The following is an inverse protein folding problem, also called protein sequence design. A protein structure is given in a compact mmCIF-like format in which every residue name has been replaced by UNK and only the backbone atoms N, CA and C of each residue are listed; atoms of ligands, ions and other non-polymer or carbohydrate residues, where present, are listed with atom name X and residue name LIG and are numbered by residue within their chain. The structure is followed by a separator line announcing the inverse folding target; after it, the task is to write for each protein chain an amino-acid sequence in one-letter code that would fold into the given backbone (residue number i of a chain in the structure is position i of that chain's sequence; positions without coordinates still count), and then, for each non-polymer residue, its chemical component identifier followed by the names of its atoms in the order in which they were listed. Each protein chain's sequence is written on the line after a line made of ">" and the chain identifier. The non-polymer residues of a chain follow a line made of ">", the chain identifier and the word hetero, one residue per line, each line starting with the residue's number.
data_IF_023552299794
#
_entry.id   IF_023552299794
#
_cell.length_a   1.000
_cell.length_b   1.000
_cell.length_c   1.000
_cell.angle_alpha   90.00
_cell.angle_beta   90.00
_cell.angle_gamma   90.00
#
_symmetry.space_group_name_H-M   'P 1'
#
loop_
_entity.id
_entity.type
_entity.pdbx_description
1 polymer ?
#
# COMPACT_ATOMS: atom_id res chain seq x y z
N UNK A 1 58.66 37.93 -4.99
CA UNK A 1 58.30 36.33 -5.71
C UNK A 1 57.89 35.66 -4.74
N UNK A 2 56.47 35.38 -5.32
CA UNK A 2 55.59 34.31 -4.50
C UNK A 2 56.62 32.91 -4.14
N UNK A 3 55.94 31.84 -3.65
CA UNK A 3 54.93 30.64 -3.89
C UNK A 3 53.91 30.06 -2.74
N UNK A 4 52.69 30.47 -2.97
CA UNK A 4 51.85 29.54 -3.42
C UNK A 4 50.98 28.05 -2.19
N UNK A 5 49.58 28.65 -2.32
CA UNK A 5 48.79 27.64 -1.10
C UNK A 5 48.80 26.25 -1.74
N UNK A 6 48.42 25.29 -1.31
CA UNK A 6 48.08 24.35 -2.08
C UNK A 6 46.60 23.77 -0.52
N UNK A 7 45.68 24.23 -0.26
CA UNK A 7 44.88 23.63 0.02
C UNK A 7 44.16 21.98 -0.37
N UNK A 8 43.99 20.79 0.45
CA UNK A 8 43.37 19.82 0.14
C UNK A 8 41.62 19.85 0.25
N UNK A 9 41.19 20.67 -0.56
CA UNK A 9 39.99 20.39 -1.09
C UNK A 9 39.84 19.78 -1.87
N UNK A 10 39.16 18.06 -1.52
CA UNK A 10 38.78 17.37 -2.39
C UNK A 10 38.31 15.96 -1.60
N UNK A 11 38.31 15.81 -0.17
CA UNK A 11 37.50 14.66 0.33
C UNK A 11 36.15 14.43 0.74
N UNK A 12 35.45 15.75 0.91
CA UNK A 12 34.52 15.97 1.86
C UNK A 12 33.38 16.15 1.03
N UNK A 13 33.23 16.23 -0.37
CA UNK A 13 32.28 15.94 -1.69
C UNK A 13 31.68 14.35 -1.78
N UNK A 14 32.65 13.42 -1.05
CA UNK A 14 32.65 11.82 -1.86
C UNK A 14 31.81 11.16 -0.56
N UNK A 15 31.23 11.73 0.71
CA UNK A 15 30.41 10.97 1.49
C UNK A 15 29.47 11.30 1.99
N UNK A 16 28.78 12.47 1.05
CA UNK A 16 27.35 13.40 0.90
C UNK A 16 26.49 12.75 -0.20
N UNK A 17 27.12 11.77 -1.49
CA UNK A 17 26.66 11.30 -2.40
C UNK A 17 26.14 9.75 -1.74
N UNK A 18 27.08 8.86 -1.09
CA UNK A 18 27.13 7.54 -0.79
C UNK A 18 25.89 7.51 -0.17
N UNK A 19 25.32 8.19 1.21
CA UNK A 19 24.03 7.75 1.99
C UNK A 19 22.30 7.94 1.81
N UNK A 20 22.34 8.33 0.32
CA UNK A 20 21.19 8.97 -0.22
C UNK A 20 20.07 7.66 -1.24
N UNK A 21 20.70 6.77 -0.90
CA UNK A 21 20.12 5.72 -1.64
C UNK A 21 19.72 4.66 -1.04
N UNK A 22 19.01 4.20 0.81
CA UNK A 22 18.77 3.40 1.53
C UNK A 22 17.41 3.64 2.05
N UNK A 23 16.47 4.07 1.72
CA UNK A 23 15.44 4.71 1.83
C UNK A 23 14.01 4.37 0.72
N UNK A 24 14.80 4.34 -0.33
CA UNK A 24 13.21 3.89 -1.83
C UNK A 24 14.68 3.61 -2.64
N UNK A 25 14.63 2.04 -3.20
CA UNK A 25 15.35 1.40 -4.48
C UNK A 25 14.51 2.06 -5.57
N UNK A 26 15.34 2.78 -6.14
CA UNK A 26 15.11 3.31 -7.61
C UNK A 26 15.27 1.44 -8.05
N UNK A 27 13.82 0.68 -8.07
CA UNK A 27 13.97 -0.08 -8.47
C UNK A 27 14.15 -0.24 -9.95
N UNK A 28 15.17 -0.07 -10.80
CA UNK A 28 15.31 -0.23 -12.22
C UNK A 28 14.32 -0.99 -13.19
N UNK A 29 13.31 -0.25 -13.71
CA UNK A 29 12.18 -0.67 -14.05
C UNK A 29 12.23 -2.18 -14.73
N UNK A 30 11.79 -3.45 -13.61
CA UNK A 30 11.84 -4.78 -13.83
C UNK A 30 11.57 -5.51 -15.29
N UNK A 31 12.75 -5.84 -15.74
CA UNK A 31 12.68 -6.53 -16.72
C UNK A 31 11.19 -6.80 -17.31
N UNK A 32 10.88 -6.95 -18.28
CA UNK A 32 9.26 -7.51 -18.52
C UNK A 32 9.45 -8.95 -18.51
N UNK A 33 8.18 -9.43 -18.29
CA UNK A 33 8.35 -10.84 -18.11
C UNK A 33 7.70 -11.58 -19.50
N UNK A 34 8.68 -12.66 -20.00
CA UNK A 34 8.57 -13.20 -21.20
C UNK A 34 7.13 -12.98 -21.93
N UNK A 35 6.91 -13.05 -22.64
CA UNK A 35 5.35 -12.84 -23.63
C UNK A 35 4.73 -13.92 -22.73
N UNK A 36 5.32 -15.40 -23.43
CA UNK A 36 4.56 -16.84 -22.71
C UNK A 36 4.03 -16.61 -21.27
N UNK A 37 4.67 -15.90 -20.43
CA UNK A 37 4.44 -15.94 -19.13
C UNK A 37 3.46 -14.81 -18.44
N UNK A 38 3.70 -13.56 -19.37
CA UNK A 38 2.94 -12.38 -18.82
C UNK A 38 1.38 -12.46 -19.62
N UNK A 39 1.47 -12.94 -20.50
CA UNK A 39 0.20 -13.72 -21.19
C UNK A 39 -0.50 -14.98 -19.88
N UNK A 40 -0.23 -15.05 -18.95
CA UNK A 40 -0.61 -15.72 -17.95
C UNK A 40 -1.65 -15.47 -17.09
N UNK A 41 -0.85 -14.14 -16.71
CA UNK A 41 -1.59 -13.14 -15.86
C UNK A 41 -3.19 -12.90 -15.88
N UNK A 42 -4.17 -13.07 -14.47
CA UNK A 42 -5.27 -13.32 -14.92
C UNK A 42 -6.20 -13.48 -13.66
N UNK A 43 -7.46 -14.05 -13.71
CA UNK A 43 -8.20 -14.70 -12.93
C UNK A 43 -8.42 -15.90 -13.63
N UNK A 44 -8.29 -17.19 -12.64
CA UNK A 44 -8.34 -18.22 -12.82
C UNK A 44 -9.57 -18.81 -11.63
N UNK A 45 -9.98 -19.91 -12.53
CA UNK A 45 -11.13 -21.21 -11.66
C UNK A 45 -10.28 -22.08 -11.70
N UNK A 46 -10.42 -23.57 -10.93
CA UNK A 46 -10.01 -24.49 -10.71
C UNK A 46 -11.94 -25.22 -11.30
N UNK A 47 -11.68 -26.53 -11.94
CA UNK A 47 -12.41 -27.18 -12.16
C UNK A 47 -13.40 -27.72 -10.95
N UNK A 48 -12.90 -27.74 -9.39
CA UNK A 48 -13.02 -27.57 -8.33
C UNK A 48 -13.96 -26.64 -7.61
N UNK A 49 -13.58 -25.34 -8.16
CA UNK A 49 -14.24 -24.54 -8.41
C UNK A 49 -13.73 -23.05 -7.46
N UNK A 50 -12.40 -23.24 -7.14
CA UNK A 50 -11.19 -22.37 -6.08
C UNK A 50 -10.71 -21.25 -7.36
N UNK A 51 -11.11 -19.99 -6.61
CA UNK A 51 -10.54 -19.35 -7.27
C UNK A 51 -8.77 -18.48 -6.97
N UNK A 52 -7.71 -18.18 -8.23
CA UNK A 52 -6.95 -17.87 -8.18
C UNK A 52 -6.41 -16.99 -8.78
N UNK A 53 -5.70 -15.20 -8.67
CA UNK A 53 -5.08 -15.06 -9.51
C UNK A 53 -3.54 -15.19 -9.73
N UNK A 54 -3.28 -14.94 -10.91
CA UNK A 54 -1.73 -14.85 -11.44
C UNK A 54 -1.75 -13.49 -11.80
N UNK A 55 -0.49 -12.69 -10.99
CA UNK A 55 -0.05 -11.15 -11.38
C UNK A 55 1.43 -11.25 -11.34
N UNK A 56 1.86 -10.44 -12.15
CA UNK A 56 3.59 -9.87 -12.29
C UNK A 56 3.82 -9.51 -11.25
N UNK A 57 4.77 -9.94 -10.98
CA UNK A 57 5.69 -9.06 -10.14
C UNK A 57 7.32 -8.86 -10.45
N UNK A 58 8.03 -8.80 -9.66
CA UNK A 58 9.51 -8.49 -9.49
C UNK A 58 9.93 -10.12 -9.91
N UNK A 59 10.59 -10.97 -10.46
CA UNK A 59 10.93 -12.18 -10.80
C UNK A 59 9.48 -13.20 -11.02
N UNK A 60 8.67 -12.89 -11.73
CA UNK A 60 8.01 -13.93 -12.28
C UNK A 60 6.35 -13.32 -12.21
N UNK A 61 5.80 -14.90 -12.29
CA UNK A 61 4.07 -14.25 -11.54
C UNK A 61 3.74 -14.86 -10.14
N UNK A 62 3.00 -14.34 -9.58
CA UNK A 62 2.71 -14.59 -8.38
C UNK A 62 1.04 -15.15 -8.30
N UNK A 63 1.08 -16.84 -7.76
CA UNK A 63 -0.24 -16.75 -7.79
C UNK A 63 -0.71 -16.24 -6.15
N UNK A 64 -2.36 -15.80 -6.06
CA UNK A 64 -2.99 -15.97 -4.95
C UNK A 64 -4.49 -16.15 -5.10
N UNK A 65 -4.53 -17.48 -3.88
CA UNK A 65 -5.40 -17.80 -3.58
C UNK A 65 -6.58 -17.16 -3.04
N UNK A 66 -7.94 -16.96 -3.09
CA UNK A 66 -9.20 -16.14 -2.04
C UNK A 66 -8.56 -16.56 -0.56
N UNK A 67 -8.20 -17.86 -0.47
CA UNK A 67 -7.80 -17.91 1.29
C UNK A 67 -6.59 -17.36 1.33
N UNK A 68 -5.75 -16.78 0.94
CA UNK A 68 -4.87 -15.45 1.08
C UNK A 68 -3.24 -16.89 0.47
N UNK A 69 -2.95 -17.58 0.97
CA UNK A 69 -2.50 -18.22 0.41
C UNK A 69 -1.45 -18.05 -1.37
N UNK A 70 -0.11 -17.65 -0.71
CA UNK A 70 0.14 -17.09 -2.34
C UNK A 70 1.85 -17.84 -2.51
N UNK A 71 2.77 -17.54 -3.69
CA UNK A 71 3.53 -17.90 -4.11
C UNK A 71 4.01 -17.35 -4.86
N UNK A 72 5.43 -17.33 -5.53
CA UNK A 72 5.86 -17.29 -6.95
C UNK A 72 6.64 -17.64 -7.66
N UNK A 73 6.02 -18.10 -8.59
CA UNK A 73 6.58 -18.84 -9.45
C UNK A 73 7.94 -18.41 -10.11
N UNK A 74 8.77 -20.01 -10.56
CA UNK A 74 9.72 -20.01 -10.35
C UNK A 74 9.85 -20.80 -11.83
N UNK A 75 10.81 -21.03 -12.71
CA UNK A 75 11.03 -22.20 -13.46
C UNK A 75 11.18 -23.46 -12.83
N UNK A 76 11.02 -24.41 -12.69
CA UNK A 76 10.98 -26.06 -12.31
C UNK A 76 12.41 -26.82 -13.09
N UNK A 77 13.08 -26.09 -14.39
CA UNK A 77 13.75 -26.85 -15.26
C UNK A 77 13.63 -26.54 -16.33
N UNK A 78 13.54 -28.03 -17.25
CA UNK A 78 13.31 -27.70 -18.79
C UNK A 78 12.32 -27.81 -18.95
N UNK A 79 11.55 -26.98 -19.33
CA UNK A 79 9.95 -27.55 -20.22
C UNK A 79 8.93 -26.35 -19.05
N UNK A 80 7.78 -26.51 -19.39
CA UNK A 80 6.59 -25.79 -19.12
C UNK A 80 6.15 -25.85 -17.80
N UNK A 81 7.13 -26.40 -16.79
CA UNK A 81 6.74 -26.43 -15.09
C UNK A 81 7.50 -25.48 -14.85
N UNK A 82 6.25 -24.74 -13.98
CA UNK A 82 6.55 -23.70 -12.83
C UNK A 82 6.29 -24.42 -11.30
N UNK A 83 7.25 -24.11 -10.44
CA UNK A 83 6.93 -24.44 -9.06
C UNK A 83 7.52 -22.98 -8.14
N UNK A 84 6.28 -23.02 -7.04
CA UNK A 84 6.79 -22.02 -6.29
C UNK A 84 6.53 -22.38 -4.58
N UNK A 85 8.17 -21.41 -4.23
CA UNK A 85 7.66 -21.77 -2.76
C UNK A 85 6.39 -20.67 -1.98
N UNK A 86 6.82 -20.99 -0.70
CA UNK A 86 5.77 -20.23 0.18
C UNK A 86 6.12 -19.15 0.64
N UNK A 87 5.47 -18.21 0.55
CA UNK A 87 5.66 -16.43 1.02
C UNK A 87 5.87 -15.35 -0.14
N UNK A 88 6.10 -13.83 0.41
CA UNK A 88 6.60 -13.25 -0.70
C UNK A 88 7.42 -13.13 -1.59
N UNK A 89 8.31 -13.69 -1.01
CA UNK A 89 9.88 -13.56 -1.94
C UNK A 89 10.13 -15.08 -2.24
N UNK A 90 9.34 -16.25 -1.87
CA UNK A 90 10.08 -17.65 -2.01
C UNK A 90 10.82 -18.17 -1.20
N UNK A 91 11.02 -17.51 0.25
CA UNK A 91 12.18 -18.19 0.96
C UNK A 91 12.13 -19.45 2.04
N UNK A 92 10.86 -20.20 1.32
CA UNK A 92 10.49 -21.79 2.03
C UNK A 92 11.80 -22.90 0.71
N UNK A 93 12.64 -23.68 1.91
CA UNK A 93 13.65 -24.27 0.85
C UNK A 93 12.66 -25.27 -0.19
N UNK A 94 11.70 -25.82 0.29
CA UNK A 94 10.51 -26.61 -0.61
C UNK A 94 9.66 -26.15 -1.17
N UNK A 95 9.12 -26.39 -2.88
CA UNK A 95 8.35 -26.37 -3.34
C UNK A 95 6.78 -26.63 -2.90
N UNK A 96 6.36 -25.55 -2.41
CA UNK A 96 4.65 -25.75 -1.99
C UNK A 96 3.69 -26.07 -3.33
N UNK A 97 4.33 -25.20 -4.23
CA UNK A 97 2.82 -25.52 -5.28
C UNK A 97 3.68 -25.49 -7.13
N UNK A 98 2.86 -26.13 -7.64
CA UNK A 98 3.35 -26.48 -9.05
C UNK A 98 2.57 -26.19 -9.94
N UNK A 99 2.82 -25.45 -10.92
CA UNK A 99 1.88 -25.44 -12.31
C UNK A 99 2.87 -25.60 -13.95
N UNK A 100 1.85 -26.25 -14.75
CA UNK A 100 2.02 -26.51 -15.94
C UNK A 100 0.92 -25.58 -16.65
N UNK A 101 1.34 -24.86 -17.55
CA UNK A 101 0.50 -23.87 -18.71
C UNK A 101 0.73 -24.19 -19.68
N UNK A 102 -0.53 -24.43 -20.19
CA UNK A 102 -1.00 -25.13 -21.83
C UNK A 102 -0.73 -23.41 -22.25
N UNK A 103 0.04 -23.71 -24.01
CA UNK A 103 0.01 -22.31 -24.30
C UNK A 103 -1.29 -21.18 -24.28
N UNK A 104 -1.51 -20.02 -24.24
CA UNK A 104 -1.98 -18.67 -24.28
C UNK A 104 -3.45 -18.85 -24.40
N UNK A 105 -3.50 -19.26 -25.71
CA UNK A 105 -4.96 -19.11 -26.10
C UNK A 105 -5.71 -20.68 -25.93
N UNK A 106 -4.91 -21.49 -25.58
CA UNK A 106 -5.77 -22.52 -24.58
C UNK A 106 -6.94 -22.10 -23.24
N UNK A 107 -6.43 -20.92 -22.42
CA UNK A 107 -6.23 -20.17 -21.62
C UNK A 107 -6.99 -21.48 -20.06
N UNK A 108 -5.91 -22.59 -20.40
CA UNK A 108 -5.57 -23.73 -19.01
C UNK A 108 -4.22 -24.23 -18.50
N UNK A 109 -4.25 -24.34 -17.50
CA UNK A 109 -3.15 -24.83 -16.49
C UNK A 109 -3.28 -26.27 -15.54
N UNK A 110 -2.17 -26.22 -15.46
CA UNK A 110 -2.48 -27.82 -14.44
C UNK A 110 -1.69 -27.04 -13.04
N UNK A 111 -2.54 -26.68 -12.33
CA UNK A 111 -2.50 -26.36 -10.53
C UNK A 111 -2.43 -27.35 -9.87
N UNK A 112 -0.89 -27.22 -8.57
CA UNK A 112 -1.30 -28.14 -7.70
C UNK A 112 -0.65 -27.42 -6.29
N UNK A 113 -1.37 -27.15 -5.27
CA UNK A 113 -0.61 -26.51 -3.94
C UNK A 113 -1.33 -27.88 -2.92
N UNK A 114 -0.04 -28.02 -2.00
CA UNK A 114 0.67 -28.83 -0.92
C UNK A 114 -0.46 -28.44 0.11
N UNK A 115 -1.72 -29.48 0.26
CA UNK A 115 -2.94 -29.76 1.46
C UNK A 115 -3.47 -28.28 0.70
N UNK A 116 -4.12 -28.27 -0.36
CA UNK A 116 -4.30 -27.37 -0.99
C UNK A 116 -5.34 -27.79 -2.22
N UNK A 117 -5.45 -26.87 -2.98
CA UNK A 117 -6.56 -27.33 -4.28
C UNK A 117 -5.28 -27.80 -5.35
N UNK A 118 -5.97 -28.87 -6.11
CA UNK A 118 -5.17 -29.25 -7.65
C UNK A 118 -6.12 -29.80 -8.34
N UNK A 119 -5.88 -29.77 -9.23
CA UNK A 119 -6.33 -30.23 -10.74
C UNK A 119 -6.26 -29.11 -11.95
N UNK A 120 -6.85 -29.09 -12.76
CA UNK A 120 -6.91 -28.14 -13.83
C UNK A 120 -7.63 -27.26 -13.49
N UNK A 121 -6.87 -25.99 -13.86
CA UNK A 121 -7.65 -24.39 -13.75
C UNK A 121 -7.93 -24.22 -15.54
N UNK A 122 -8.80 -23.43 -15.22
CA UNK A 122 -8.93 -22.64 -16.69
C UNK A 122 -9.36 -21.17 -16.63
N UNK A 123 -8.35 -20.19 -17.46
CA UNK A 123 -8.58 -18.70 -16.99
C UNK A 123 -9.92 -17.90 -17.76
N UNK A 124 -10.30 -17.00 -16.66
CA UNK A 124 -11.72 -16.21 -16.74
C UNK A 124 -11.84 -15.33 -17.89
N UNK A 125 -12.81 -15.25 -18.39
CA UNK A 125 -12.73 -14.35 -19.17
C UNK A 125 -13.27 -12.99 -18.64
N UNK A 126 -13.07 -12.16 -18.29
CA UNK A 126 -13.06 -10.92 -17.43
C UNK A 126 -13.24 -10.06 -18.91
N UNK A 127 -14.06 -9.24 -18.75
CA UNK A 127 -14.18 -8.07 -19.61
C UNK A 127 -13.49 -6.90 -19.50
N UNK A 128 -12.74 -6.44 -20.30
CA UNK A 128 -11.44 -5.46 -19.87
C UNK A 128 -11.36 -4.64 -20.66
N UNK A 129 -11.22 -3.37 -20.21
CA UNK A 129 -11.43 -2.01 -20.81
C UNK A 129 -10.00 -1.45 -20.50
N UNK A 130 -9.24 -1.26 -21.61
CA UNK A 130 -7.76 -0.59 -21.30
C UNK A 130 -8.22 0.84 -21.94
N UNK A 131 -7.80 2.13 -21.10
CA UNK A 131 -8.58 3.20 -21.35
C UNK A 131 -7.56 4.66 -20.89
N UNK A 132 -7.45 5.62 -21.57
CA UNK A 132 -6.85 6.55 -20.83
C UNK A 132 -7.85 8.07 -20.56
N UNK A 133 -7.71 8.07 -19.34
CA UNK A 133 -8.73 9.79 -19.30
C UNK A 133 -7.59 11.09 -18.64
N UNK A 134 -8.59 11.87 -18.51
CA UNK A 134 -7.56 13.52 -18.45
C UNK A 134 -8.05 13.46 -16.56
N UNK A 135 -6.65 14.01 -16.04
CA UNK A 135 -6.87 14.36 -14.43
C UNK A 135 -6.47 15.56 -14.59
N UNK A 136 -7.31 16.86 -14.91
CA UNK A 136 -6.59 18.48 -15.06
C UNK A 136 -5.96 18.57 -16.70
N UNK A 137 -4.70 18.60 -16.45
CA UNK A 137 -3.92 18.87 -17.87
C UNK A 137 -3.30 17.62 -18.02
N UNK A 138 -3.52 16.77 -17.21
CA UNK A 138 -2.53 15.50 -17.43
C UNK A 138 -3.37 14.06 -18.32
N UNK A 139 -3.04 13.29 -18.67
CA UNK A 139 -3.56 11.86 -19.22
C UNK A 139 -3.15 10.78 -18.41
N UNK A 140 -3.97 9.77 -18.07
CA UNK A 140 -3.62 8.87 -16.84
C UNK A 140 -4.16 7.25 -17.84
N UNK A 141 -3.26 6.34 -17.24
CA UNK A 141 -3.69 5.30 -18.08
C UNK A 141 -4.46 4.41 -17.01
N UNK A 142 -5.76 3.95 -17.62
CA UNK A 142 -6.43 3.17 -16.91
C UNK A 142 -7.06 1.88 -17.15
N UNK A 143 -7.62 1.22 -16.28
CA UNK A 143 -8.07 -0.27 -16.84
C UNK A 143 -9.48 -0.30 -15.74
N UNK A 144 -10.30 -0.43 -16.84
CA UNK A 144 -12.08 -1.34 -16.10
C UNK A 144 -11.91 -2.82 -16.49
N UNK A 145 -11.87 -3.72 -15.24
CA UNK A 145 -11.87 -4.80 -15.23
C UNK A 145 -13.38 -4.98 -14.78
N UNK A 146 -14.40 -5.91 -15.73
CA UNK A 146 -15.62 -6.56 -15.54
C UNK A 146 -15.99 -8.06 -14.90
N UNK A 147 -16.53 -8.13 -14.31
CA UNK A 147 -16.51 -9.73 -13.91
C UNK A 147 -17.40 -10.72 -14.90
N UNK A 148 -16.89 -11.71 -15.66
CA UNK A 148 -17.36 -12.33 -16.18
C UNK A 148 -19.31 -12.64 -16.26
N UNK A 149 -19.42 -12.49 -17.52
CA UNK A 149 -21.10 -12.38 -17.44
C UNK A 149 -21.79 -11.27 -16.80
N UNK A 150 -21.08 -9.82 -17.05
CA UNK A 150 -21.76 -8.71 -16.88
C UNK A 150 -23.09 -8.35 -17.32
N UNK A 151 -24.20 -9.14 -16.71
CA UNK A 151 -25.73 -8.55 -17.48
C UNK A 151 -26.10 -7.71 -16.91
N UNK A 152 -26.06 -6.84 -16.01
CA UNK A 152 -26.69 -5.96 -15.03
C UNK A 152 -25.38 -4.96 -14.44
N UNK A 153 -26.38 -4.22 -13.89
CA UNK A 153 -25.16 -3.04 -12.59
C UNK A 153 -24.57 -4.00 -11.51
N UNK A 154 -23.31 -3.68 -11.43
CA UNK A 154 -22.35 -4.57 -10.58
C UNK A 154 -22.14 -3.91 -9.49
N UNK A 155 -21.28 -4.09 -8.42
CA UNK A 155 -20.57 -3.27 -7.35
C UNK A 155 -18.95 -2.92 -7.98
N UNK A 156 -18.82 -1.71 -8.15
CA UNK A 156 -17.52 -0.85 -8.06
C UNK A 156 -16.42 -0.73 -7.31
N UNK A 157 -15.31 -1.27 -7.39
CA UNK A 157 -14.28 -0.67 -6.91
C UNK A 157 -13.23 0.13 -7.29
N UNK A 158 -12.96 1.67 -7.36
CA UNK A 158 -11.57 2.07 -8.05
C UNK A 158 -10.42 2.14 -6.93
N UNK A 159 -10.03 1.63 -7.39
CA UNK A 159 -8.22 1.57 -6.38
C UNK A 159 -7.45 2.21 -6.19
N UNK A 160 -7.27 2.90 -5.01
CA UNK A 160 -6.54 3.77 -4.81
C UNK A 160 -5.01 3.69 -4.27
N UNK A 161 -3.94 4.01 -4.56
CA UNK A 161 -2.74 3.15 -4.61
C UNK A 161 -2.09 3.92 -3.23
N UNK A 162 -0.87 2.91 -2.49
CA UNK A 162 0.06 3.24 -1.66
C UNK A 162 0.88 4.19 -2.13
N UNK A 163 2.03 4.70 -1.73
CA UNK A 163 3.23 5.36 -1.57
C UNK A 163 4.15 4.36 -2.85
N UNK A 164 3.81 3.51 -3.39
CA UNK A 164 4.37 3.24 -4.25
C UNK A 164 4.51 3.77 -5.61
N UNK A 165 5.56 3.63 -6.51
CA UNK A 165 6.16 4.67 -7.34
C UNK A 165 5.75 3.44 -8.96
N UNK A 166 5.37 2.45 -9.04
CA UNK A 166 5.06 1.43 -9.81
C UNK A 166 3.79 1.60 -10.23
N UNK A 167 3.51 0.92 -11.89
CA UNK A 167 2.11 0.78 -12.61
C UNK A 167 1.34 -0.18 -11.79
N UNK A 168 0.37 0.17 -11.25
CA UNK A 168 -0.79 -0.55 -10.64
C UNK A 168 -1.43 -1.32 -11.66
N UNK A 169 -2.02 -0.57 -12.81
CA UNK A 169 -2.47 -1.48 -14.03
C UNK A 169 -1.65 -2.84 -14.18
N UNK A 170 0.00 -3.05 -14.69
CA UNK A 170 0.05 -3.91 -14.59
C UNK A 170 0.67 -4.77 -13.68
N UNK A 171 0.52 -4.47 -12.19
CA UNK A 171 1.08 -5.62 -11.33
C UNK A 171 -0.01 -5.65 -9.89
N UNK A 172 -1.30 -4.79 -9.65
CA UNK A 172 -2.19 -4.98 -8.71
C UNK A 172 -2.52 -6.20 -8.76
N UNK A 173 -3.06 -7.20 -7.88
CA UNK A 173 -3.52 -8.12 -8.36
C UNK A 173 -4.96 -8.24 -7.89
N UNK A 174 -5.54 -7.25 -7.32
CA UNK A 174 -7.36 -7.13 -7.19
C UNK A 174 -7.68 -6.71 -8.28
N UNK A 175 -7.47 -6.11 -9.06
CA UNK A 175 -7.89 -6.20 -10.67
C UNK A 175 -8.53 -7.30 -11.15
N UNK A 176 -7.91 -8.53 -10.46
CA UNK A 176 -8.37 -9.92 -10.56
C UNK A 176 -9.04 -11.03 -9.67
N UNK A 177 -8.46 -10.63 -8.73
CA UNK A 177 -9.60 -11.41 -7.47
C UNK A 177 -10.71 -10.43 -7.06
N UNK A 178 -10.51 -9.65 -7.58
CA UNK A 178 -12.66 -8.63 -7.17
C UNK A 178 -13.10 -9.07 -7.99
N UNK A 179 -12.81 -9.19 -9.84
CA UNK A 179 -14.00 -9.49 -10.74
C UNK A 179 -13.96 -10.89 -10.75
N UNK A 180 -12.88 -11.84 -10.48
CA UNK A 180 -13.45 -13.08 -9.91
C UNK A 180 -14.01 -13.51 -9.22
N UNK A 181 -15.12 -12.31 -8.37
CA UNK A 181 -15.79 -12.60 -6.91
C UNK A 181 -16.40 -12.00 -7.52
N UNK A 182 -17.36 -11.25 -8.52
CA UNK A 182 -18.14 -10.55 -8.85
C UNK A 182 -18.43 -9.15 -8.82
N UNK A 183 -17.18 -8.46 -8.38
CA UNK A 183 -16.41 -6.66 -8.03
C UNK A 183 -15.83 -6.41 -9.50
N UNK A 184 -16.87 -5.35 -10.07
CA UNK A 184 -15.91 -4.71 -10.89
C UNK A 184 -14.78 -3.79 -9.97
N UNK A 185 -13.41 -3.37 -11.16
CA UNK A 185 -12.66 -2.43 -10.63
C UNK A 185 -12.16 -1.70 -11.37
N UNK A 186 -11.72 -0.64 -11.51
CA UNK A 186 -11.13 0.53 -11.97
C UNK A 186 -9.89 0.81 -11.42
N UNK A 187 -8.64 0.15 -12.03
CA UNK A 187 -7.14 0.22 -11.84
C UNK A 187 -6.89 1.51 -12.34
N UNK A 188 -5.94 1.97 -12.26
CA UNK A 188 -5.30 3.31 -13.16
C UNK A 188 -3.70 3.33 -12.49
N UNK A 189 -2.79 4.26 -13.56
CA UNK A 189 -1.73 4.31 -12.92
C UNK A 189 -1.39 5.88 -11.93
N UNK A 190 -1.03 5.95 -11.05
CA UNK A 190 -0.86 7.39 -10.42
C UNK A 190 -0.01 8.06 -11.32
N UNK A 191 -0.10 9.16 -11.30
CA UNK A 191 0.16 10.62 -12.16
C UNK A 191 1.88 10.33 -11.84
N UNK A 192 2.73 10.23 -12.92
CA UNK A 192 4.21 9.80 -12.98
C UNK A 192 4.76 8.31 -12.72
N UNK A 193 4.00 7.40 -12.65
CA UNK A 193 3.89 6.26 -12.70
C UNK A 193 3.32 5.08 -14.12
N UNK A 194 3.82 4.38 -14.25
CA UNK A 194 3.45 3.25 -15.68
C UNK A 194 3.43 4.03 -16.55
N UNK A 195 2.19 4.18 -17.48
CA UNK A 195 1.59 4.64 -18.32
C UNK A 195 0.85 5.89 -18.62
N UNK A 196 1.42 6.63 -16.64
CA UNK A 196 0.38 7.82 -16.50
C UNK A 196 1.35 8.93 -17.20
N UNK A 197 1.00 10.05 -17.60
CA UNK A 197 1.82 11.57 -17.75
C UNK A 197 1.62 12.14 -16.55
N UNK A 198 2.64 13.12 -16.32
CA UNK A 198 2.90 14.31 -14.95
C UNK A 198 4.44 13.61 -14.18
N UNK A 199 4.21 14.34 -13.46
CA UNK A 199 5.57 13.89 -12.35
C UNK A 199 4.82 13.05 -11.00
N UNK A 200 5.41 11.89 -9.83
CA UNK A 200 5.40 11.27 -9.27
C UNK A 200 4.86 12.51 -8.12
N UNK A 201 4.05 12.65 -7.61
CA UNK A 201 3.75 12.63 -6.09
C UNK A 201 2.97 11.86 -5.12
N UNK A 202 3.03 12.41 -3.90
CA UNK A 202 2.04 12.14 -2.52
C UNK A 202 1.10 13.16 -2.15
N UNK A 203 0.81 14.06 -3.09
CA UNK A 203 0.29 15.29 -2.53
C UNK A 203 -1.24 14.47 -2.61
N UNK A 204 -1.68 14.65 -1.20
CA UNK A 204 -2.75 13.47 -1.10
C UNK A 204 -4.59 14.41 -1.88
N UNK A 205 -4.28 16.03 -1.79
CA UNK A 205 -5.37 16.46 -2.63
C UNK A 205 -5.31 16.33 -4.08
N UNK A 206 -4.17 16.57 -4.69
CA UNK A 206 -4.22 15.88 -6.11
C UNK A 206 -4.38 14.92 -6.17
N UNK A 207 -4.20 13.54 -5.49
CA UNK A 207 -4.39 12.59 -5.81
C UNK A 207 -5.44 11.90 -5.95
N UNK A 208 -6.30 12.75 -4.55
CA UNK A 208 -7.91 12.36 -4.67
C UNK A 208 -8.69 12.81 -5.57
N UNK A 209 -8.17 14.44 -6.36
CA UNK A 209 -8.72 14.56 -7.58
C UNK A 209 -8.49 13.62 -8.86
N UNK A 210 -7.29 12.79 -9.03
CA UNK A 210 -7.23 11.32 -10.14
C UNK A 210 -7.94 10.77 -9.69
N UNK A 211 -8.28 10.49 -8.41
CA UNK A 211 -9.28 8.93 -8.23
C UNK A 211 -10.96 9.65 -8.44
N UNK A 212 -11.36 10.49 -8.44
CA UNK A 212 -12.33 11.57 -8.52
C UNK A 212 -12.69 11.59 -10.19
N UNK A 213 -11.46 11.65 -10.65
CA UNK A 213 -11.22 11.06 -12.19
C UNK A 213 -11.24 9.95 -12.84
N UNK A 214 -10.58 8.99 -12.36
CA UNK A 214 -10.70 7.71 -12.45
C UNK A 214 -11.97 7.06 -12.10
N UNK A 215 -13.33 7.69 -11.21
CA UNK A 215 -14.38 7.54 -11.18
C UNK A 215 -15.09 7.70 -12.31
N UNK A 216 -15.18 9.22 -12.48
CA UNK A 216 -15.45 9.70 -13.89
C UNK A 216 -15.16 8.67 -15.32
N UNK A 217 -14.41 8.25 -15.55
CA UNK A 217 -13.88 7.58 -16.54
C UNK A 217 -14.61 6.18 -16.57
N UNK A 218 -14.55 5.31 -15.21
CA UNK A 218 -15.51 4.12 -15.16
C UNK A 218 -16.70 4.35 -15.56
N UNK A 219 -17.70 5.67 -14.89
CA UNK A 219 -19.18 5.66 -15.47
C UNK A 219 -18.84 5.61 -17.05
N UNK A 220 -17.97 6.28 -17.36
CA UNK A 220 -18.12 6.37 -19.21
C UNK A 220 -18.00 5.39 -19.92
N UNK A 221 -17.15 4.31 -19.30
CA UNK A 221 -16.38 3.09 -20.18
C UNK A 221 -18.23 2.12 -19.55
N UNK A 222 -18.72 1.93 -18.42
CA UNK A 222 -20.23 1.47 -18.19
C UNK A 222 -21.02 1.73 -18.49
N UNK A 223 -21.89 2.40 -19.09
CA UNK A 223 -23.22 3.52 -19.51
C UNK A 223 -24.47 2.74 -18.75
N UNK A 224 -24.28 1.19 -18.79
CA UNK A 224 -25.35 0.70 -17.92
C UNK A 224 -25.50 0.85 -16.19
N UNK A 225 -24.25 1.27 -15.82
CA UNK A 225 -24.27 1.66 -14.53
C UNK A 225 -23.91 0.52 -13.80
N UNK A 226 -23.44 0.81 -12.45
CA UNK A 226 -22.93 0.18 -11.06
C UNK A 226 -23.87 0.09 -10.33
N UNK A 227 -24.10 -1.25 -9.47
CA UNK A 227 -25.59 -1.25 -8.56
C UNK A 227 -24.70 -0.36 -7.01
N UNK A 228 -23.71 -0.11 -7.08
CA UNK A 228 -22.71 0.55 -6.19
C UNK A 228 -20.98 0.70 -6.33
N UNK A 229 -20.18 1.70 -6.19
CA UNK A 229 -19.60 2.57 -6.33
C UNK A 229 -18.67 3.45 -5.05
N UNK A 230 -17.36 3.12 -5.22
CA UNK A 230 -16.89 3.36 -3.98
C UNK A 230 -15.07 3.10 -4.22
N UNK A 231 -14.50 3.82 -3.28
CA UNK A 231 -13.13 3.84 -3.69
C UNK A 231 -12.38 3.13 -2.01
N UNK A 232 -11.47 2.58 -2.86
CA UNK A 232 -10.82 1.29 -2.00
C UNK A 232 -9.14 1.74 -1.86
N UNK A 233 -8.71 2.14 -1.03
CA UNK A 233 -6.98 2.90 -0.91
C UNK A 233 -6.70 1.82 0.36
N UNK A 234 -5.51 1.67 0.04
CA UNK A 234 -4.30 0.65 0.62
C UNK A 234 -3.32 1.94 1.18
N UNK A 235 -2.81 1.39 2.71
CA UNK A 235 -1.57 2.53 3.02
C UNK A 235 -2.44 3.78 2.90
N UNK A 236 -0.85 4.99 1.91
CA UNK A 236 -1.33 5.98 1.43
C UNK A 236 -3.04 6.23 0.96
N UNK A 237 -3.47 5.17 0.13
CA UNK A 237 -4.57 5.11 -0.26
C UNK A 237 -5.65 5.25 0.37
N UNK A 238 -5.22 5.38 1.86
CA UNK A 238 -6.44 5.03 3.29
C UNK A 238 -6.61 6.38 3.56
N UNK A 239 -6.01 8.03 2.96
CA UNK A 239 -6.39 9.15 3.33
C UNK A 239 -7.15 9.51 2.41
N UNK A 240 -7.07 8.69 0.82
CA UNK A 240 -6.52 9.67 -0.40
C UNK A 240 -8.34 9.29 -0.61
N UNK A 241 -8.34 7.87 -0.12
CA UNK A 241 -10.21 7.20 -0.21
C UNK A 241 -11.17 7.95 0.38
N UNK A 242 -11.02 8.71 1.65
CA UNK A 242 -11.84 8.73 2.29
C UNK A 242 -12.02 10.81 1.75
N UNK A 243 -10.87 11.48 1.25
CA UNK A 243 -10.88 12.98 0.48
C UNK A 243 -11.34 12.31 -0.95
N UNK A 244 -11.36 12.01 -1.39
CA UNK A 244 -11.65 11.61 -2.58
C UNK A 244 -13.27 11.53 -2.56
N UNK A 245 -13.87 10.41 -1.44
CA UNK A 245 -15.49 10.73 -1.35
C UNK A 245 -15.96 11.82 -0.65
N UNK A 246 -15.12 13.05 -0.30
CA UNK A 246 -15.69 14.18 0.02
C UNK A 246 -16.39 14.88 -1.04
N UNK A 247 -14.96 14.47 -2.21
CA UNK A 247 -15.22 15.74 -3.28
C UNK A 247 -16.05 15.46 -4.56
N UNK A 248 -16.40 13.72 -4.49
CA UNK A 248 -17.65 13.36 -5.46
C UNK A 248 -18.40 12.28 -4.77
N UNK A 249 -19.61 11.83 -4.85
CA UNK A 249 -20.80 10.83 -4.63
C UNK A 249 -20.24 9.81 -5.29
N UNK A 250 -20.26 8.86 -3.61
CA UNK A 250 -19.34 7.41 -3.66
C UNK A 250 -20.77 6.83 -2.94
N UNK A 251 -21.00 5.23 -3.18
CA UNK A 251 -22.15 4.57 -2.07
C UNK A 251 -21.20 3.97 -0.54
N UNK A 252 -19.65 3.84 -0.44
CA UNK A 252 -18.68 3.45 0.30
C UNK A 252 -17.12 4.50 0.21
N UNK A 253 -16.99 3.76 1.71
CA UNK A 253 -15.38 4.01 1.26
C UNK A 253 -14.51 2.83 1.63
N UNK A 254 -13.86 2.05 1.32
CA UNK A 254 -12.35 1.38 2.04
C UNK A 254 -11.16 1.74 2.64
N UNK A 255 -10.88 1.49 3.38
CA UNK A 255 -9.37 1.98 4.15
C UNK A 255 -8.90 1.13 4.85
N UNK A 256 -7.49 0.22 3.75
CA UNK A 256 -7.33 -1.23 4.12
C UNK A 256 -5.72 -0.59 4.90
N UNK A 257 -5.52 -1.08 6.07
CA UNK A 257 -4.03 -0.89 6.41
C UNK A 257 -3.59 0.83 6.51
N UNK A 258 -4.38 1.62 6.50
CA UNK A 258 -4.79 2.97 6.67
C UNK A 258 -4.41 3.46 7.97
N UNK A 259 -4.37 4.74 7.71
CA UNK A 259 -3.96 5.80 9.55
C UNK A 259 -4.95 6.83 9.64
N UNK A 260 -5.75 6.82 10.68
CA UNK A 260 -6.76 7.77 11.03
C UNK A 260 -5.92 9.02 11.58
N UNK A 261 -4.30 8.82 11.43
CA UNK A 261 -3.90 10.44 11.87
C UNK A 261 -3.04 10.76 10.70
N UNK A 262 -2.46 12.43 11.16
CA UNK A 262 -1.44 11.82 9.79
C UNK A 262 -0.09 11.99 9.22
N UNK A 263 0.08 12.08 8.76
CA UNK A 263 1.53 11.25 7.90
C UNK A 263 2.52 11.96 9.58
N UNK A 264 2.94 13.12 9.99
CA UNK A 264 3.29 13.38 10.68
C UNK A 264 3.72 12.68 12.08
N UNK A 265 2.22 12.34 12.28
CA UNK A 265 2.08 11.54 13.44
C UNK A 265 2.36 9.52 13.52
N UNK A 266 1.98 9.54 11.94
CA UNK A 266 2.89 8.03 11.65
C UNK A 266 4.87 7.97 12.19
N UNK A 267 5.32 9.14 11.54
CA UNK A 267 6.87 8.84 11.79
C UNK A 267 6.91 8.94 13.61
N UNK A 268 6.13 9.63 13.85
CA UNK A 268 6.55 9.77 15.38
C UNK A 268 6.23 8.49 16.05
N UNK A 269 5.14 7.86 15.87
CA UNK A 269 4.72 6.73 16.05
C UNK A 269 5.23 5.07 15.87
N UNK A 270 6.21 5.37 14.83
CA UNK A 270 7.05 4.16 13.89
C UNK A 270 8.53 4.60 15.34
N UNK A 271 9.17 6.09 15.13
CA UNK A 271 9.97 6.31 15.94
C UNK A 271 10.03 5.41 18.00
N UNK A 272 8.40 5.34 17.93
CA UNK A 272 7.95 5.14 19.57
C UNK A 272 8.02 3.76 19.77
N UNK A 273 7.94 3.06 18.50
CA UNK A 273 7.59 1.50 18.59
C UNK A 273 9.03 1.04 18.33
N UNK A 274 9.95 1.90 17.15
CA UNK A 274 11.30 1.34 17.24
C UNK A 274 12.21 1.64 18.47
N UNK A 275 11.94 2.78 19.55
CA UNK A 275 12.61 2.32 20.59
C UNK A 275 12.33 1.90 21.77
N UNK A 276 11.14 1.59 21.50
CA UNK A 276 10.80 0.29 22.57
C UNK A 276 10.66 -1.22 21.90
N UNK A 277 11.02 -1.63 21.22
CA UNK A 277 11.83 -2.68 19.93
C UNK A 277 13.19 -2.97 20.41
N UNK A 278 13.63 -1.76 20.67
CA UNK A 278 15.49 -1.31 21.32
C UNK A 278 15.23 -1.46 22.63
N UNK A 279 14.11 -1.74 23.14
CA UNK A 279 14.13 -1.84 24.74
C UNK A 279 13.83 -0.71 25.82
N UNK A 280 13.82 0.44 24.96
CA UNK A 280 13.84 1.25 26.09
C UNK A 280 12.79 2.20 26.76
N UNK A 281 12.53 2.50 27.79
CA UNK A 281 11.80 2.98 28.32
C UNK A 281 10.81 4.12 28.53
N UNK A 282 9.87 4.70 29.19
CA UNK A 282 8.89 5.78 28.87
C UNK A 282 9.55 7.00 29.00
N UNK A 283 10.65 7.67 29.74
CA UNK A 283 11.13 8.63 30.20
C UNK A 283 12.03 8.64 28.64
N UNK A 284 12.74 8.30 28.37
CA UNK A 284 13.10 7.67 26.79
C UNK A 284 11.91 8.14 25.37
N UNK A 285 11.18 7.61 25.70
CA UNK A 285 9.78 8.11 25.27
C UNK A 285 9.39 9.07 24.99
N UNK A 286 9.58 9.80 25.98
CA UNK A 286 8.81 11.14 26.43
C UNK A 286 10.04 12.33 25.42
N UNK A 287 11.41 11.69 25.98
CA UNK A 287 12.59 12.95 25.28
C UNK A 287 12.03 12.83 23.66
N UNK A 288 12.21 11.46 23.31
CA UNK A 288 11.60 11.54 21.95
C UNK A 288 10.78 11.76 21.04
N UNK A 289 9.69 12.66 21.66
CA UNK A 289 8.66 13.14 20.94
C UNK A 289 8.42 14.22 21.09
N UNK A 290 9.98 14.89 21.77
CA UNK A 290 10.23 16.41 21.93
C UNK A 290 11.35 16.44 20.26
N UNK A 291 11.78 15.02 20.32
CA UNK A 291 12.62 15.29 18.82
C UNK A 291 11.46 15.20 17.90
N UNK A 292 11.07 14.44 17.94
CA UNK A 292 10.18 13.85 16.37
C UNK A 292 9.13 15.24 16.29
N UNK A 293 8.57 15.86 17.12
CA UNK A 293 8.17 17.57 16.87
C UNK A 293 8.79 18.31 16.48
N UNK A 294 10.12 18.28 16.65
CA UNK A 294 11.15 19.37 16.07
C UNK A 294 12.10 18.92 14.36
N UNK A 295 11.71 17.64 14.34
CA UNK A 295 11.71 16.89 13.03
C UNK A 295 10.84 17.19 12.36
N UNK A 296 9.72 16.75 12.87
CA UNK A 296 7.81 17.34 12.25
C UNK A 296 8.30 18.65 11.58
N UNK A 297 8.62 19.54 12.36
CA UNK A 297 8.40 20.82 12.27
C UNK A 297 9.33 21.37 11.30
N UNK A 298 10.09 20.66 10.64
CA UNK A 298 11.16 21.42 9.28
C UNK A 298 10.41 20.49 8.42
N UNK A 299 10.30 19.53 8.36
CA UNK A 299 9.48 18.83 7.39
C UNK A 299 8.05 19.52 6.44
N UNK A 300 7.47 19.79 7.84
CA UNK A 300 6.14 20.01 7.59
C UNK A 300 6.08 21.32 6.99
N UNK A 301 7.16 22.37 7.20
CA UNK A 301 7.47 23.56 6.81
C UNK A 301 8.37 23.55 5.46
N UNK A 302 8.40 22.67 5.04
CA UNK A 302 9.37 22.72 3.57
C UNK A 302 10.75 22.77 3.76
N UNK A 303 11.51 22.50 4.86
CA UNK A 303 12.76 22.94 5.62
C UNK A 303 13.17 24.71 5.52
N UNK A 304 12.01 25.14 5.55
CA UNK A 304 12.11 26.68 5.69
C UNK A 304 11.93 27.19 7.12
N UNK A 305 11.42 26.44 8.21
CA UNK A 305 11.79 26.54 9.25
C UNK A 305 11.72 25.23 10.60
N UNK A 306 11.94 25.68 11.63
CA UNK A 306 12.47 24.44 12.50
C UNK A 306 14.22 24.14 12.75
N UNK A 307 14.78 24.70 11.92
CA UNK A 307 16.17 24.53 12.68
C UNK A 307 16.72 24.75 13.90
N UNK A 308 15.92 25.57 14.34
CA UNK A 308 16.24 26.17 15.98
C UNK A 308 16.03 24.70 17.13
N UNK A 309 14.75 24.54 16.71
CA UNK A 309 14.36 23.30 17.25
C UNK A 309 15.35 22.07 17.39
N UNK A 310 15.57 22.21 16.11
CA UNK A 310 16.22 20.66 15.42
C UNK A 310 17.97 20.96 16.56
N UNK A 311 18.15 21.69 15.88
CA UNK A 311 19.54 21.68 16.73
C UNK A 311 19.38 22.13 18.45
N UNK A 312 18.30 22.16 19.10
CA UNK A 312 18.03 21.93 20.34
C UNK A 312 18.08 21.20 21.10
N UNK A 313 17.52 20.57 20.36
CA UNK A 313 17.17 18.33 20.88
C UNK A 313 18.19 17.51 20.04
N UNK A 314 19.20 17.96 19.04
CA UNK A 314 20.69 17.60 18.94
C UNK A 314 21.47 17.79 20.14
N UNK A 315 21.52 19.22 20.48
CA UNK A 315 22.24 19.62 21.72
C UNK A 315 22.11 18.95 22.91
N UNK A 316 21.00 19.14 23.56
CA UNK A 316 20.33 18.12 24.49
C UNK A 316 20.25 16.79 24.60
N UNK A 317 19.81 15.70 23.48
CA UNK A 317 20.56 14.07 23.38
C UNK A 317 21.02 14.15 22.38
N UNK A 318 21.85 14.37 21.77
CA UNK A 318 23.03 13.78 20.48
C UNK A 318 24.06 13.27 21.60
N UNK A 319 24.46 13.13 22.21
CA UNK A 319 24.98 12.09 23.13
C UNK A 319 24.53 11.07 23.86
N UNK A 320 22.99 11.19 24.17
CA UNK A 320 22.70 10.09 24.64
C UNK A 320 22.22 8.82 23.85
N UNK A 321 22.68 7.57 24.33
CA UNK A 321 22.45 6.01 23.52
C UNK A 321 20.98 5.63 22.69
N UNK A 322 20.15 6.46 23.10
CA UNK A 322 19.43 5.67 22.63
C UNK A 322 18.50 6.87 21.41
N UNK A 323 19.60 8.03 21.21
CA UNK A 323 19.52 8.67 19.96
C UNK A 323 19.67 8.52 18.66
N UNK A 324 20.77 7.65 18.76
CA UNK A 324 21.45 7.03 17.89
C UNK A 324 20.34 5.55 16.61
N UNK A 325 19.12 5.44 17.84
CA UNK A 325 18.54 4.47 17.67
C UNK A 325 16.68 4.93 16.78
N UNK A 326 16.72 6.16 16.47
CA UNK A 326 15.54 6.61 16.28
C UNK A 326 15.88 6.51 14.62
N UNK A 327 15.14 5.74 13.78
CA UNK A 327 14.59 5.85 12.71
C UNK A 327 13.85 6.26 11.98
N UNK A 328 12.42 5.74 12.07
CA UNK A 328 11.15 6.59 11.44
C UNK A 328 10.99 6.67 10.18
N UNK A 329 10.43 7.37 9.73
CA UNK A 329 9.65 7.36 8.40
C UNK A 329 11.16 8.61 7.84
N UNK A 330 11.33 9.39 8.65
CA UNK A 330 12.09 10.42 7.72
C UNK A 330 12.99 10.84 9.53
N UNK A 331 12.44 11.38 10.55
CA UNK A 331 12.97 11.62 11.91
C UNK A 331 14.67 11.68 11.97
N UNK A 332 15.01 10.01 11.80
CA UNK A 332 16.63 10.00 11.94
C UNK A 332 17.42 10.23 10.96
N UNK A 333 16.58 10.46 9.44
CA UNK A 333 17.73 11.22 8.54
C UNK A 333 17.59 12.84 8.40
N UNK A 334 16.50 13.31 9.33
CA UNK A 334 16.76 14.40 9.16
C UNK A 334 17.51 14.89 10.59
N UNK A 335 17.76 14.24 11.32
CA UNK A 335 18.57 14.35 12.36
C UNK A 335 20.00 14.03 12.22
N UNK A 336 20.50 13.84 10.66
CA UNK A 336 21.76 13.63 10.62
C UNK A 336 22.15 14.99 9.74
N UNK A 337 21.22 15.76 9.90
CA UNK A 337 21.59 17.50 9.03
C UNK A 337 22.42 18.36 10.34
N UNK A 338 23.57 18.53 9.67
CA UNK A 338 24.64 19.11 11.05
C UNK A 338 24.29 20.89 10.71
N UNK A 339 24.62 21.69 11.86
CA UNK A 339 24.34 22.80 12.73
C UNK A 339 24.85 23.79 11.28
N UNK A 340 26.63 23.40 11.00
CA UNK A 340 27.10 23.75 9.65
C UNK A 340 26.76 23.80 8.43
N UNK A 341 25.69 23.23 8.37
CA UNK A 341 25.40 22.77 6.60
C UNK A 341 24.62 24.28 6.64
N UNK A 342 24.63 25.24 5.32
CA UNK A 342 23.67 26.33 5.06
C UNK A 342 22.67 25.57 4.73
N UNK A 343 21.48 26.40 5.35
CA UNK A 343 20.19 26.19 4.97
C UNK A 343 19.55 26.07 3.49
N UNK A 344 19.54 27.08 3.54
CA UNK A 344 19.72 27.12 1.75
C UNK A 344 20.18 25.63 0.96
N UNK A 345 21.04 24.91 1.02
CA UNK A 345 22.09 24.12 0.69
C UNK A 345 20.70 22.60 1.26
N UNK A 346 20.81 22.45 2.60
CA UNK A 346 19.69 21.36 2.81
C UNK A 346 18.35 20.99 2.35
N UNK A 347 17.74 22.39 2.49
CA UNK A 347 16.07 22.51 1.68
C UNK A 347 16.85 22.13 0.56
N UNK A 348 17.11 22.60 -0.51
CA UNK A 348 18.01 22.50 -2.11
C UNK A 348 18.23 20.95 -2.12
N UNK A 349 18.34 19.97 -1.21
CA UNK A 349 18.64 18.89 -1.23
C UNK A 349 17.49 18.19 -1.01
N UNK A 350 16.59 17.93 0.14
CA UNK A 350 15.54 17.46 0.74
C UNK A 350 14.55 17.44 -0.23
N UNK A 351 14.35 18.89 -1.03
CA UNK A 351 13.12 19.64 -1.66
C UNK A 351 13.50 18.30 -3.32
N UNK A 352 14.66 18.11 -3.30
CA UNK A 352 14.54 16.51 -4.29
C UNK A 352 14.42 15.58 -4.22
N UNK A 353 14.12 14.86 -2.82
CA UNK A 353 13.83 13.98 -2.48
C UNK A 353 12.28 14.16 -2.09
N UNK A 354 12.22 15.40 -1.56
CA UNK A 354 9.97 15.28 -1.30
C UNK A 354 9.48 15.03 -2.42
N UNK A 355 8.79 14.02 -2.18
CA UNK A 355 7.34 13.54 -3.22
C UNK A 355 6.14 14.56 -3.02
N UNK A 356 6.50 15.39 -1.97
CA UNK A 356 5.34 16.88 -2.34
C UNK A 356 3.98 16.24 -1.17
N UNK A 357 4.52 15.14 -0.39
CA UNK A 357 3.79 14.69 0.49
C UNK A 357 3.03 15.37 1.19
N UNK A 358 1.44 15.19 1.83
CA UNK A 358 0.65 16.15 2.56
C UNK A 358 1.09 16.18 3.76
N UNK A 359 2.29 16.61 4.06
CA UNK A 359 2.92 16.39 6.05
C UNK A 359 1.92 17.18 6.69
N UNK A 360 0.91 18.36 6.56
CA UNK A 360 -0.22 18.70 6.93
C UNK A 360 -1.37 18.39 7.30
N UNK A 361 -1.73 17.28 6.55
CA UNK A 361 -3.26 16.64 6.20
C UNK A 361 -3.66 16.11 7.63
N UNK A 362 -4.92 16.76 8.19
CA UNK A 362 -5.53 16.10 9.07
C UNK A 362 -6.76 15.32 8.78
N UNK A 363 -6.34 14.00 9.00
CA UNK A 363 -7.71 12.98 8.39
C UNK A 363 -8.85 13.38 9.09
N UNK A 364 -9.19 13.52 10.61
CA UNK A 364 -10.60 13.08 11.32
C UNK A 364 -11.44 13.90 10.77
N UNK A 365 -10.97 15.39 10.33
CA UNK A 365 -12.25 16.44 9.98
C UNK A 365 -13.17 15.72 8.77
N UNK A 366 -12.30 14.97 7.85
CA UNK A 366 -12.80 14.97 6.77
C UNK A 366 -13.60 12.87 7.08
N UNK A 367 -13.29 12.40 7.74
CA UNK A 367 -13.05 10.82 8.72
C UNK A 367 -14.79 11.05 9.23
N UNK A 368 -14.91 12.69 10.07
CA UNK A 368 -15.93 12.64 11.06
C UNK A 368 -17.14 13.07 9.96
N UNK A 369 -16.93 13.87 8.43
CA UNK A 369 -18.10 14.74 7.98
C UNK A 369 -18.62 12.92 6.80
N UNK A 370 -17.93 11.83 6.47
CA UNK A 370 -18.56 10.79 5.73
C UNK A 370 -19.58 10.13 6.46
N UNK A 371 -20.66 10.54 5.56
CA UNK A 371 -22.01 9.84 5.84
C UNK A 371 -22.35 8.56 5.14
N UNK A 372 -21.35 8.11 4.08
CA UNK A 372 -21.14 6.79 3.58
C UNK A 372 -20.80 5.40 4.60
N UNK A 373 -21.20 4.31 4.02
CA UNK A 373 -20.69 3.09 4.71
C UNK A 373 -19.22 3.06 4.50
N UNK A 374 -18.08 3.33 5.85
CA UNK A 374 -16.73 2.95 5.55
C UNK A 374 -16.49 1.63 6.09
N UNK A 375 -15.52 0.87 5.48
CA UNK A 375 -14.65 -0.44 5.66
C UNK A 375 -13.50 0.29 6.44
N UNK A 376 -12.83 -0.31 7.23
CA UNK A 376 -11.45 0.19 7.95
C UNK A 376 -11.02 -1.21 8.18
N UNK A 377 -9.80 -1.98 7.44
CA UNK A 377 -9.27 -3.26 7.42
C UNK A 377 -7.86 -2.84 8.16
N UNK A 378 -7.37 -3.34 9.74
CA UNK A 378 -5.96 -3.25 10.03
C UNK A 378 -5.17 -4.28 10.16
N UNK A 379 -3.86 -3.79 9.68
CA UNK A 379 -3.28 -5.03 10.65
C UNK A 379 -2.59 -4.54 11.69
N UNK A 380 -2.53 -5.64 13.03
CA UNK A 380 -2.88 -5.65 14.30
C UNK A 380 -1.46 -5.10 14.73
N UNK A 381 -0.13 -5.69 14.04
CA UNK A 381 0.91 -5.77 14.23
C UNK A 381 2.38 -5.00 13.01
N UNK A 382 1.50 -4.18 12.81
CA UNK A 382 1.18 -3.26 11.22
C UNK A 382 2.80 -2.32 11.17
N UNK A 383 3.89 -2.44 11.22
CA UNK A 383 5.14 -1.64 11.97
C UNK A 383 5.58 -0.48 11.00
N UNK A 384 4.63 -0.53 9.57
CA UNK A 384 4.48 0.87 9.13
C UNK A 384 3.76 2.02 9.22
N UNK A 385 2.59 1.18 9.56
CA UNK A 385 1.94 2.44 10.07
C UNK A 385 0.90 1.99 11.57
N UNK A 386 1.26 2.26 12.00
CA UNK A 386 1.27 2.19 14.26
C UNK A 386 -0.16 2.18 14.39
N UNK A 387 -0.81 1.58 14.42
CA UNK A 387 -2.38 1.56 14.38
C UNK A 387 -3.49 1.84 15.84
N UNK A 388 -2.35 2.55 17.26
CA UNK A 388 -3.16 2.11 18.19
C UNK A 388 -3.92 3.64 18.43
N UNK A 389 -3.50 4.82 18.11
CA UNK A 389 -4.31 5.36 17.75
C UNK A 389 -5.20 6.28 16.76
N UNK A 390 -5.26 5.41 15.50
CA UNK A 390 -5.95 5.02 14.48
C UNK A 390 -7.12 4.53 15.29
N UNK A 391 -7.03 2.99 15.86
CA UNK A 391 -7.98 2.60 16.09
C UNK A 391 -8.73 2.97 17.36
N UNK A 392 -8.19 4.02 18.28
CA UNK A 392 -8.73 4.56 19.22
C UNK A 392 -9.69 5.96 18.19
N UNK A 393 -9.30 6.36 17.40
CA UNK A 393 -9.86 7.87 16.32
C UNK A 393 -11.07 6.77 15.89
N UNK A 394 -10.87 6.24 15.29
CA UNK A 394 -12.05 5.04 14.68
C UNK A 394 -13.13 4.50 15.49
N UNK A 395 -12.86 3.90 16.78
CA UNK A 395 -13.42 3.81 17.49
C UNK A 395 -14.40 4.51 18.26
N UNK A 396 -13.87 5.59 18.36
CA UNK A 396 -14.42 7.17 18.81
C UNK A 396 -15.92 7.39 17.70
N UNK A 397 -15.30 7.67 16.51
CA UNK A 397 -16.43 7.82 15.06
C UNK A 397 -17.68 6.93 15.42
N UNK A 398 -17.16 5.41 15.63
CA UNK A 398 -18.40 4.37 15.92
C UNK A 398 -18.91 4.63 16.80
N UNK A 399 -18.57 5.05 17.91
CA UNK A 399 -19.21 5.43 18.98
C UNK A 399 -20.75 6.83 18.94
N UNK A 400 -19.58 7.82 18.10
CA UNK A 400 -20.61 9.05 17.53
C UNK A 400 -21.81 8.52 16.30
N UNK A 401 -21.56 7.42 16.01
CA UNK A 401 -22.63 6.55 15.06
C UNK A 401 -22.50 7.06 13.95
N UNK A 402 -21.08 7.09 13.92
CA UNK A 402 -21.03 7.34 12.01
C UNK A 402 -20.93 5.47 11.18
N UNK A 403 -20.94 5.42 10.31
CA UNK A 403 -21.30 4.15 9.45
C UNK A 403 -19.98 3.50 9.33
N UNK A 404 -19.38 3.21 10.47
CA UNK A 404 -18.07 2.79 9.92
C UNK A 404 -17.90 1.10 10.76
N UNK A 405 -17.63 0.14 9.81
CA UNK A 405 -17.09 -0.60 10.00
C UNK A 405 -15.74 -1.64 10.47
N UNK A 406 -15.01 -1.57 11.49
CA UNK A 406 -14.01 -1.78 11.70
C UNK A 406 -13.51 -3.49 11.82
N UNK A 407 -12.78 -4.08 11.06
CA UNK A 407 -11.74 -5.31 10.83
C UNK A 407 -10.37 -5.20 11.51
N UNK A 408 -9.95 -5.75 12.53
CA UNK A 408 -8.54 -6.07 12.61
C UNK A 408 -7.90 -7.72 12.24
N UNK A 409 -7.25 -7.99 11.26
CA UNK A 409 -6.35 -9.19 10.93
C UNK A 409 -5.31 -9.43 12.49
N UNK A 410 -5.48 -10.10 12.96
CA UNK A 410 -4.67 -10.31 14.49
C UNK A 410 -3.02 -11.08 13.15
N UNK A 411 -2.03 -11.01 14.22
CA UNK A 411 -0.91 -11.81 13.43
C UNK A 411 -0.06 -11.05 11.70
N UNK A 412 -0.82 -9.97 11.74
CA UNK A 412 -0.29 -9.60 10.25
C UNK A 412 0.31 -8.16 10.73
N UNK A 413 1.41 -8.01 9.69
CA UNK A 413 1.92 -6.87 9.23
C UNK A 413 1.12 -5.94 7.82
N UNK A 414 2.38 -4.82 7.78
CA UNK A 414 1.66 -3.70 6.62
C UNK A 414 0.89 -4.86 5.79
N UNK A 415 0.22 -4.19 4.74
CA UNK A 415 -0.61 -4.63 3.78
C UNK A 415 -1.90 -6.37 3.94
N UNK A 416 -1.96 -5.92 5.47
CA UNK A 416 -2.54 -7.22 5.93
C UNK A 416 -1.72 -8.61 5.82
N UNK A 417 -0.65 -8.98 5.98
CA UNK A 417 -0.13 -10.20 5.08
C UNK A 417 0.71 -10.68 6.67
N UNK A 418 0.03 -12.27 6.97
CA UNK A 418 0.76 -12.89 7.86
C UNK A 418 2.15 -12.83 7.81
N UNK A 419 3.13 -13.26 8.41
CA UNK A 419 4.24 -12.83 8.89
C UNK A 419 4.75 -14.25 9.47
N UNK A 420 6.36 -14.15 9.15
CA UNK A 420 7.29 -15.41 10.17
C UNK A 420 7.83 -14.22 10.64
N UNK A 421 9.02 -14.62 11.58
CA UNK A 421 10.33 -13.87 12.00
C UNK A 421 11.02 -14.76 12.24
N UNK A 422 12.09 -14.41 11.32
CA UNK A 422 13.64 -15.58 10.98
C UNK A 422 14.23 -14.62 11.62
N UNK A 423 15.57 -14.51 11.95
CA UNK A 423 17.16 -14.19 12.17
C UNK A 423 16.63 -12.72 12.58
N UNK A 424 15.19 -12.45 13.26
CA UNK A 424 15.08 -11.09 13.89
C UNK A 424 14.55 -10.31 12.84
N UNK A 425 13.89 -10.56 11.66
CA UNK A 425 13.60 -9.87 10.46
C UNK A 425 12.17 -10.68 10.47
N UNK A 426 10.93 -9.93 10.04
CA UNK A 426 10.00 -10.65 9.51
C UNK A 426 9.72 -11.27 8.65
N UNK A 427 9.44 -12.12 7.58
CA UNK A 427 9.15 -12.46 6.37
C UNK A 427 7.69 -12.67 6.05
N UNK A 428 7.37 -11.81 5.25
CA UNK A 428 5.76 -12.07 4.91
C UNK A 428 5.39 -12.92 4.31
N UNK A 429 4.44 -13.84 4.67
CA UNK A 429 4.08 -15.06 4.38
C UNK A 429 2.88 -15.23 2.96
N UNK A 430 1.78 -14.54 3.28
CA UNK A 430 0.27 -14.70 2.87
C UNK A 430 -0.20 -13.81 3.61
N UNK A 431 -1.63 -13.47 2.58
CA UNK A 431 -2.62 -13.06 3.41
C UNK A 431 -3.41 -13.92 4.12
N UNK A 432 -4.18 -13.30 5.44
CA UNK A 432 -5.26 -13.94 6.09
C UNK A 432 -6.23 -14.64 5.51
N UNK A 433 -6.74 -15.77 6.04
CA UNK A 433 -7.90 -16.31 5.44
C UNK A 433 -9.02 -15.70 5.49
N UNK A 434 -10.13 -15.36 4.94
CA UNK A 434 -11.00 -14.16 4.98
C UNK A 434 -10.68 -12.73 4.09
N UNK A 435 -9.97 -12.44 4.39
CA UNK A 435 -9.28 -11.23 3.87
C UNK A 435 -10.03 -10.71 2.69
N UNK A 436 -9.32 -11.42 1.51
CA UNK A 436 -9.36 -11.55 0.06
C UNK A 436 -11.31 -11.80 -0.17
N UNK A 437 -11.80 -12.34 0.50
CA UNK A 437 -13.23 -12.73 0.82
C UNK A 437 -14.19 -11.12 1.41
N UNK A 438 -13.39 -11.22 2.50
CA UNK A 438 -14.17 -9.68 2.97
C UNK A 438 -14.29 -8.90 2.13
N UNK A 439 -13.31 -8.34 1.42
CA UNK A 439 -13.71 -7.29 0.17
C UNK A 439 -14.31 -7.46 -0.54
N UNK A 440 -14.50 -8.28 -1.07
CA UNK A 440 -15.09 -8.88 -2.11
C UNK A 440 -17.02 -8.45 -1.58
N UNK A 441 -16.93 -9.37 -0.64
CA UNK A 441 -18.52 -9.77 0.40
C UNK A 441 -18.82 -8.07 0.75
N UNK A 442 -18.53 -7.33 1.51
CA UNK A 442 -18.34 -6.37 2.16
C UNK A 442 -18.92 -5.09 0.80
N UNK A 443 -17.81 -4.78 -0.56
CA UNK A 443 -17.73 -4.12 -1.33
C UNK A 443 -19.11 -4.51 -1.84
N UNK A 444 -19.54 -5.59 -2.20
CA UNK A 444 -20.86 -6.31 -3.04
C UNK A 444 -21.94 -5.65 -2.27
N UNK A 445 -22.19 -6.41 -0.90
CA UNK A 445 -22.94 -5.53 0.42
C UNK A 445 -22.26 -4.59 1.57
N UNK A 446 -22.47 -3.16 1.91
CA UNK A 446 -21.89 -2.85 2.49
C UNK A 446 -22.11 -3.42 4.71
N UNK A 447 -21.69 -4.37 4.64
CA UNK A 447 -22.34 -5.19 6.14
C UNK A 447 -21.72 -6.38 6.21
N UNK A 448 -20.63 -6.17 7.45
CA UNK A 448 -19.85 -7.76 7.78
C UNK A 448 -21.03 -8.83 8.30
N UNK A 449 -20.60 -9.87 7.60
CA UNK A 449 -21.30 -10.84 6.90
C UNK A 449 -21.20 -12.39 7.62
N UNK A 450 -19.81 -12.59 8.41
CA UNK A 450 -19.62 -13.30 8.68
C UNK A 450 -18.15 -13.34 9.59
N UNK A 451 -17.58 -15.00 10.15
CA UNK A 451 -16.46 -15.02 10.71
C UNK A 451 -15.43 -14.53 9.22
N UNK A 452 -14.31 -13.53 8.56
CA UNK A 452 -13.22 -13.52 8.37
C UNK A 452 -11.71 -14.25 8.87
N UNK A 453 -12.07 -15.32 8.68
CA UNK A 453 -10.41 -15.99 9.24
C UNK A 453 -11.01 -15.60 10.34
N UNK A 454 -9.51 -15.21 11.11
CA UNK A 454 -9.55 -14.98 12.78
C UNK A 454 -9.43 -13.77 13.24
N UNK A 455 -10.07 -12.79 12.28
CA UNK A 455 -10.29 -10.86 12.46
C UNK A 455 -11.10 -11.22 13.44
N UNK A 456 -10.72 -10.03 14.31
CA UNK A 456 -11.66 -9.51 15.28
C UNK A 456 -12.71 -8.52 14.24
N UNK A 457 -14.27 -8.29 14.23
CA UNK A 457 -14.84 -7.42 13.56
C UNK A 457 -15.54 -6.96 14.63
N UNK A 458 -15.51 -5.35 14.58
CA UNK A 458 -16.51 -4.53 15.24
C UNK A 458 -17.58 -3.63 14.12
N UNK A 459 -18.43 -3.79 13.63
CA UNK A 459 -19.89 -3.85 12.88
C UNK A 459 -20.04 -2.47 13.64
N UNK A 460 -20.34 -1.57 12.49
CA UNK A 460 -20.80 0.09 12.80
C UNK A 460 -22.06 -0.33 13.87
N UNK A 461 -21.99 1.00 14.54
CA UNK A 461 -23.41 1.30 15.57
C UNK A 461 -24.90 0.92 15.17
N UNK A 462 -25.50 -0.36 15.00
CA UNK A 462 -26.82 -0.66 14.62
C UNK A 462 -26.91 -1.78 14.11
N UNK A 463 -25.73 -2.15 13.08
CA UNK A 463 -25.60 -3.47 12.83
C UNK A 463 -25.58 -4.52 13.09
N UNK A 464 -26.32 -5.68 12.86
CA UNK A 464 -26.27 -6.84 13.42
C UNK A 464 -25.12 -7.54 13.79
N UNK A 465 -24.61 -8.47 14.12
CA UNK A 465 -23.79 -8.85 14.14
C UNK A 465 -24.09 -10.52 13.90
N UNK A 466 -24.15 -10.44 12.20
CA UNK A 466 -24.25 -12.08 11.89
C UNK A 466 -23.71 -13.30 12.57
N UNK A 467 -24.02 -13.74 13.86
CA UNK A 467 -23.57 -14.90 14.19
C UNK A 467 -23.43 -16.25 13.48
#
# INVERSE_FOLDING_TARGET
>A
MLPSRRFPLLTAASLLLSVLLAGCSDEEATPPLPEELACQAGAWRMDSGELLALSPVTGGLRYRLVDGRSGLFAPGGEGPAYSAREGWRGEGTEPVATATFEPCPAGRMRFALEDGPSGTARRMTLDTHDTSFRSGDISLRGRLVLPEQANGPMPLAVLLHGSEDYSAVDIYPTQYLLPAQGVAVFVYDKRGTGGSEGEYTQDFHVLADDAVAALAEARRLQPAGFSRIGFVGGSQGGWIAPLAASKTSVDYVAALFGLAEGALAEDREQVMDDLRAAGHGPDVLERAREVTDATARLMASGFTEGYEELAAVQDAYGDEPWFADIQGEFSGQVLEIRGWAPQWLVRRIAMRSDRGTSWDYEPLPVLAALEVPQLWVVAAEDREAPNVETLRRLRALQAEGRPLDLVVFPGTDHGIYEYAEEDGQRVMLRHPDGYLRLLAEWIAEPELRGPYGNAQVEPKAGGRETR
#
